data_IF_983888522798
#
_entry.id   IF_983888522798
#
_cell.length_a   1.000
_cell.length_b   1.000
_cell.length_c   1.000
_cell.angle_alpha   90.00
_cell.angle_beta   90.00
_cell.angle_gamma   90.00
#
_symmetry.space_group_name_H-M   'P 1'
#
loop_
_entity.id
_entity.type
_entity.pdbx_description
1 polymer ?
#
# COMPACT_ATOMS: atom_id res chain seq x y z
N UNK A 1 14.42 -15.41 -3.03
CA UNK A 1 13.48 -15.33 -1.84
C UNK A 1 14.26 -14.94 -0.59
N UNK A 2 14.22 -14.09 0.08
CA UNK A 2 15.25 -14.17 1.16
C UNK A 2 14.38 -13.77 2.10
N UNK A 3 14.51 -14.26 3.87
CA UNK A 3 13.57 -14.88 4.83
C UNK A 3 14.46 -13.45 5.68
N UNK A 4 13.71 -12.93 6.72
CA UNK A 4 14.16 -11.77 7.17
C UNK A 4 13.13 -12.33 9.08
N UNK A 5 13.71 -11.59 10.17
CA UNK A 5 13.34 -11.76 11.21
C UNK A 5 12.99 -10.28 11.86
N UNK A 6 11.98 -9.96 12.58
CA UNK A 6 11.40 -8.82 13.09
C UNK A 6 10.37 -9.22 14.11
N UNK A 7 11.41 -9.05 15.77
CA UNK A 7 10.26 -9.33 16.75
C UNK A 7 10.08 -10.93 16.59
N UNK A 8 8.35 -11.05 16.80
CA UNK A 8 8.30 -12.78 16.72
C UNK A 8 8.00 -12.60 15.19
N UNK A 9 7.75 -11.65 13.84
CA UNK A 9 7.47 -12.16 12.40
C UNK A 9 8.50 -13.02 11.82
N UNK A 10 7.92 -13.93 11.18
CA UNK A 10 8.51 -14.38 10.22
C UNK A 10 8.33 -13.25 8.79
N UNK A 11 9.46 -13.40 8.23
CA UNK A 11 9.23 -12.40 6.72
C UNK A 11 9.69 -12.89 5.62
N UNK A 12 8.87 -12.95 4.84
CA UNK A 12 9.27 -13.42 3.35
C UNK A 12 9.41 -12.19 2.34
N UNK A 13 10.75 -12.20 1.71
CA UNK A 13 10.86 -10.87 0.51
C UNK A 13 11.36 -11.60 -0.59
N UNK A 14 11.32 -11.14 -1.94
CA UNK A 14 11.79 -11.97 -2.70
C UNK A 14 12.06 -10.53 -4.07
N UNK A 15 12.82 -11.25 -4.83
CA UNK A 15 13.23 -10.53 -5.90
C UNK A 15 12.83 -10.75 -7.15
N UNK A 16 11.89 -9.72 -7.89
CA UNK A 16 10.97 -10.44 -8.97
C UNK A 16 11.94 -9.52 -10.33
N UNK A 17 12.12 -10.42 -11.11
CA UNK A 17 12.55 -9.96 -12.62
C UNK A 17 11.01 -8.92 -13.01
N UNK A 18 11.47 -7.50 -13.89
CA UNK A 18 11.00 -6.68 -14.17
C UNK A 18 9.38 -7.65 -15.38
N UNK A 19 8.39 -7.34 -16.05
CA UNK A 19 7.98 -8.26 -16.56
C UNK A 19 8.28 -7.94 -18.19
N UNK A 20 8.15 -9.13 -18.42
CA UNK A 20 8.89 -9.20 -20.05
C UNK A 20 8.67 -8.42 -20.89
N UNK A 21 7.94 -7.65 -20.72
CA UNK A 21 7.54 -6.40 -21.96
C UNK A 21 6.66 -5.19 -21.19
N UNK A 22 6.93 -4.56 -21.15
CA UNK A 22 6.64 -3.33 -20.98
C UNK A 22 5.77 -3.22 -22.35
N UNK A 23 4.58 -2.42 -22.52
CA UNK A 23 3.50 -2.64 -24.18
C UNK A 23 4.05 -1.97 -25.10
N UNK A 24 5.55 -1.25 -25.10
CA UNK A 24 6.26 -0.86 -25.77
C UNK A 24 7.32 -1.91 -26.75
N UNK A 25 7.26 -2.09 -27.71
CA UNK A 25 7.92 -3.80 -28.25
C UNK A 25 9.82 -3.47 -28.28
N UNK A 26 9.71 -2.55 -27.66
CA UNK A 26 11.35 -1.98 -28.27
C UNK A 26 12.04 -1.74 -26.92
N UNK A 27 12.03 -1.45 -25.98
CA UNK A 27 12.76 -1.10 -24.97
C UNK A 27 13.14 -2.46 -23.53
N UNK A 28 14.92 -2.66 -24.20
CA UNK A 28 15.51 -3.68 -23.74
C UNK A 28 16.01 -3.41 -22.31
N UNK A 29 15.31 -4.23 -20.91
CA UNK A 29 15.99 -3.71 -19.86
C UNK A 29 16.99 -4.34 -19.98
N UNK A 30 18.39 -4.07 -18.89
CA UNK A 30 19.66 -4.60 -19.24
C UNK A 30 19.56 -4.76 -17.72
N UNK A 31 19.07 -6.12 -17.66
CA UNK A 31 19.20 -6.79 -15.98
C UNK A 31 18.50 -5.72 -15.01
N UNK A 32 18.46 -6.42 -14.06
CA UNK A 32 17.67 -5.51 -12.65
C UNK A 32 16.04 -6.21 -12.25
N UNK A 33 15.64 -6.33 -11.48
CA UNK A 33 14.61 -6.62 -10.80
C UNK A 33 13.38 -5.39 -10.42
N UNK A 34 12.53 -5.22 -10.81
CA UNK A 34 10.96 -4.32 -9.88
C UNK A 34 11.22 -4.45 -8.49
N UNK A 35 11.54 -5.85 -7.78
CA UNK A 35 11.36 -5.88 -6.82
C UNK A 35 12.44 -6.21 -6.55
N UNK A 36 12.82 -5.82 -4.94
CA UNK A 36 14.24 -6.02 -4.62
C UNK A 36 13.95 -6.42 -2.92
N UNK A 37 14.73 -7.81 -2.34
CA UNK A 37 14.96 -8.53 -1.45
C UNK A 37 15.41 -7.31 0.25
N UNK A 38 16.62 -6.67 -1.07
CA UNK A 38 17.52 -5.98 -0.10
C UNK A 38 16.41 -4.50 0.36
N UNK A 39 15.34 -4.24 -0.24
CA UNK A 39 14.81 -3.35 0.13
C UNK A 39 13.56 -3.55 1.44
N UNK A 40 13.69 -4.73 1.84
CA UNK A 40 13.41 -4.87 3.08
C UNK A 40 13.96 -4.73 4.02
N UNK A 41 14.02 -4.49 5.21
CA UNK A 41 14.97 -4.62 6.30
C UNK A 41 15.14 -4.37 7.67
N UNK A 42 15.19 -5.06 8.76
CA UNK A 42 15.41 -4.26 9.97
C UNK A 42 15.99 -3.41 9.98
N UNK A 43 15.94 -2.13 10.58
CA UNK A 43 16.69 -0.92 11.12
C UNK A 43 17.66 -1.30 12.27
N UNK A 44 18.52 -0.57 12.63
CA UNK A 44 18.98 -0.20 13.81
C UNK A 44 18.44 0.19 15.12
N UNK A 45 17.42 0.60 15.21
CA UNK A 45 16.58 1.24 16.27
C UNK A 45 15.00 -0.26 16.30
N UNK A 46 15.32 -1.19 15.57
CA UNK A 46 14.35 -2.24 15.60
C UNK A 46 12.92 -2.53 14.92
N UNK A 47 12.96 -1.22 14.02
CA UNK A 47 11.89 -0.75 13.10
C UNK A 47 11.63 -1.91 11.51
N UNK A 48 10.89 -1.98 11.17
CA UNK A 48 11.19 -2.95 9.94
C UNK A 48 10.90 -1.76 8.78
N UNK A 49 11.61 -1.97 7.58
CA UNK A 49 11.63 -1.25 6.70
C UNK A 49 11.01 -1.41 5.15
N UNK A 50 10.50 -0.66 4.43
CA UNK A 50 10.35 -0.94 2.77
C UNK A 50 11.06 0.25 2.26
N UNK A 51 11.81 -0.24 1.50
CA UNK A 51 11.67 1.33 0.35
C UNK A 51 11.93 1.04 -0.93
N UNK A 52 11.96 2.42 -1.73
CA UNK A 52 11.61 2.33 -3.14
C UNK A 52 13.04 3.30 -3.09
N UNK A 53 13.88 2.57 -4.14
CA UNK A 53 15.23 3.08 -4.28
C UNK A 53 15.66 3.01 -6.01
N UNK A 54 16.15 3.43 -6.44
CA UNK A 54 16.90 3.47 -7.70
C UNK A 54 18.22 2.56 -7.73
N UNK A 55 17.84 1.21 -7.27
CA UNK A 55 19.11 0.25 -6.75
C UNK A 55 18.54 -1.31 -7.50
N UNK A 56 18.36 -1.22 -9.14
CA UNK A 56 18.22 -2.35 -9.48
C UNK A 56 18.48 -2.62 -10.61
N UNK A 57 19.29 -1.89 -11.66
CA UNK A 57 19.59 -1.81 -12.47
C UNK A 57 19.32 -0.99 -13.36
N UNK A 58 19.17 -0.79 -14.94
CA UNK A 58 18.80 0.21 -15.66
C UNK A 58 18.55 -0.33 -17.25
N UNK A 59 17.29 0.84 -17.48
CA UNK A 59 16.26 0.23 -18.62
C UNK A 59 16.69 1.52 -20.01
N UNK A 60 16.48 1.33 -20.83
CA UNK A 60 16.30 2.50 -22.15
C UNK A 60 14.95 2.73 -22.22
N UNK A 61 15.15 4.45 -22.55
CA UNK A 61 13.92 4.63 -22.54
C UNK A 61 13.31 4.76 -23.73
N UNK A 62 12.56 5.63 -24.11
CA UNK A 62 11.86 5.64 -25.59
C UNK A 62 12.84 6.91 -26.35
N UNK A 63 13.89 7.41 -25.74
CA UNK A 63 14.33 8.20 -26.39
C UNK A 63 16.08 7.55 -26.96
N UNK A 64 16.29 6.35 -26.34
CA UNK A 64 17.34 6.03 -26.12
C UNK A 64 18.34 6.23 -24.89
N UNK A 65 18.15 6.15 -24.05
CA UNK A 65 18.88 6.95 -22.57
C UNK A 65 18.36 5.96 -21.54
N UNK A 66 19.79 5.58 -21.05
CA UNK A 66 19.11 4.42 -20.02
C UNK A 66 18.96 5.49 -18.52
N UNK A 67 17.59 4.73 -18.01
CA UNK A 67 17.44 5.32 -16.88
C UNK A 67 17.43 3.90 -15.62
N UNK A 68 18.14 4.42 -14.41
CA UNK A 68 17.99 3.59 -13.65
C UNK A 68 16.43 3.15 -13.04
N UNK A 69 16.01 1.70 -12.69
CA UNK A 69 14.86 1.19 -12.36
C UNK A 69 14.85 1.07 -10.97
N UNK A 70 13.93 2.23 -10.34
CA UNK A 70 12.94 2.06 -9.45
C UNK A 70 12.38 0.80 -8.77
N UNK A 71 13.15 0.29 -8.09
CA UNK A 71 12.64 -0.92 -7.20
C UNK A 71 12.27 -0.74 -6.16
N UNK A 72 10.83 -1.94 -6.25
CA UNK A 72 9.86 -1.65 -5.23
C UNK A 72 10.60 -3.07 -4.11
N UNK A 73 9.67 -2.92 -2.92
CA UNK A 73 9.58 -3.70 -1.56
C UNK A 73 8.46 -4.47 -1.20
N UNK A 74 8.36 -5.64 -1.37
CA UNK A 74 7.70 -6.33 -0.47
C UNK A 74 7.86 -7.55 0.57
N UNK A 75 7.13 -7.53 1.64
CA UNK A 75 7.16 -7.65 3.15
C UNK A 75 6.04 -9.03 2.86
N UNK A 76 6.18 -10.58 3.10
CA UNK A 76 5.11 -11.26 3.09
C UNK A 76 5.08 -12.35 4.69
N UNK A 77 4.56 -11.73 5.21
CA UNK A 77 4.36 -12.13 6.95
C UNK A 77 3.93 -13.52 6.80
N UNK A 78 4.74 -14.66 6.90
CA UNK A 78 4.56 -15.99 7.50
C UNK A 78 3.84 -16.94 8.90
N UNK A 79 3.29 -15.81 9.50
CA UNK A 79 2.54 -15.98 10.58
C UNK A 79 1.13 -15.99 10.19
N UNK A 80 0.34 -16.87 10.97
CA UNK A 80 -0.92 -17.72 10.88
C UNK A 80 -1.90 -16.51 10.48
N UNK A 81 -2.60 -16.48 9.42
CA UNK A 81 -3.84 -15.53 9.64
C UNK A 81 -4.86 -15.88 10.23
N UNK A 82 -5.29 -14.83 11.36
CA UNK A 82 -6.55 -15.40 12.33
C UNK A 82 -7.39 -14.31 12.01
N UNK A 83 -8.44 -14.11 12.63
CA UNK A 83 -9.76 -13.31 13.18
C UNK A 83 -9.33 -12.78 14.03
N UNK A 84 -9.62 -10.93 14.09
CA UNK A 84 -9.21 -10.39 15.70
C UNK A 84 -8.59 -8.84 14.61
N UNK A 85 -8.24 -8.22 15.83
CA UNK A 85 -7.56 -7.25 15.96
C UNK A 85 -5.96 -6.75 14.54
N UNK A 86 -6.06 -6.24 14.01
CA UNK A 86 -4.90 -5.90 13.31
C UNK A 86 -4.67 -4.54 13.41
N UNK A 87 -3.37 -3.98 13.88
CA UNK A 87 -2.84 -2.71 14.07
C UNK A 87 -1.07 -2.82 13.52
N UNK A 88 -1.38 -1.59 12.82
CA UNK A 88 0.19 -1.34 12.35
C UNK A 88 0.05 0.60 12.28
N UNK A 89 1.46 0.60 12.80
CA UNK A 89 1.94 1.75 12.85
C UNK A 89 3.06 2.31 11.54
N UNK A 90 3.42 3.12 11.08
CA UNK A 90 4.67 3.77 10.23
C UNK A 90 4.16 4.85 9.82
N UNK A 91 5.77 4.77 9.69
CA UNK A 91 5.52 6.42 9.26
C UNK A 91 6.52 6.82 7.85
N UNK A 92 6.95 7.74 6.81
CA UNK A 92 7.28 8.27 5.53
C UNK A 92 8.24 8.81 5.57
N UNK A 93 9.95 8.65 5.60
CA UNK A 93 10.67 9.36 4.53
C UNK A 93 11.27 9.02 3.77
N UNK A 94 12.33 10.63 3.44
CA UNK A 94 13.11 10.14 1.87
C UNK A 94 14.19 10.06 2.43
N UNK A 95 15.06 10.08 2.05
CA UNK A 95 16.85 9.32 1.58
C UNK A 95 17.40 10.05 2.93
N UNK A 96 16.72 11.40 3.71
CA UNK A 96 17.74 12.34 4.07
C UNK A 96 17.13 12.08 5.97
N UNK A 97 15.56 11.37 6.00
CA UNK A 97 15.33 10.74 7.19
C UNK A 97 13.84 11.93 7.31
N UNK A 98 13.81 12.99 6.45
CA UNK A 98 12.83 13.85 6.63
C UNK A 98 11.48 12.90 6.12
N UNK A 99 10.29 13.70 6.83
CA UNK A 99 8.87 13.33 6.67
C UNK A 99 8.68 13.44 5.16
N UNK A 100 8.10 12.51 4.53
CA UNK A 100 7.94 12.42 2.70
C UNK A 100 6.34 12.34 2.65
N UNK A 101 5.52 12.15 3.33
CA UNK A 101 3.95 12.36 3.05
C UNK A 101 3.62 12.73 1.57
N UNK A 102 4.18 14.00 1.41
CA UNK A 102 4.11 14.35 0.08
C UNK A 102 4.34 13.34 -1.36
N UNK A 103 4.89 12.51 -1.12
CA UNK A 103 5.14 11.43 -2.14
C UNK A 103 3.74 10.73 -1.93
N UNK A 104 2.89 10.85 -1.25
CA UNK A 104 1.45 10.02 -1.96
C UNK A 104 1.18 11.30 -2.30
N UNK A 105 1.24 12.52 -2.48
CA UNK A 105 -0.11 13.83 -3.02
C UNK A 105 0.37 14.08 -3.94
N UNK A 106 -0.38 13.93 -4.84
CA UNK A 106 -0.48 14.66 -6.47
C UNK A 106 0.21 16.13 -6.73
N UNK A 107 1.58 16.33 -7.10
CA UNK A 107 2.38 17.28 -7.55
C UNK A 107 1.82 16.95 -8.90
N UNK A 108 1.15 17.87 -9.62
CA UNK A 108 0.86 18.34 -10.86
C UNK A 108 2.08 18.94 -11.49
N UNK A 109 3.05 17.81 -11.66
CA UNK A 109 4.50 18.72 -12.45
C UNK A 109 4.07 19.34 -13.84
N UNK A 110 4.81 20.24 -13.88
CA UNK A 110 4.31 20.40 -15.61
C UNK A 110 5.71 20.44 -15.82
N UNK A 111 6.08 20.40 -17.12
CA UNK A 111 5.08 19.28 -17.52
C UNK A 111 4.50 17.70 -17.50
N UNK A 112 3.65 17.24 -18.18
CA UNK A 112 3.17 16.32 -17.91
C UNK A 112 3.88 14.95 -17.57
N UNK A 113 4.93 15.06 -16.70
CA UNK A 113 5.54 13.44 -16.95
C UNK A 113 4.16 12.65 -16.44
N UNK A 114 4.32 11.56 -16.98
CA UNK A 114 3.71 10.18 -16.67
C UNK A 114 3.15 10.29 -15.12
N UNK A 115 2.05 10.27 -14.83
CA UNK A 115 1.34 10.23 -13.32
C UNK A 115 2.47 9.22 -12.63
N UNK A 116 3.57 10.04 -12.18
CA UNK A 116 4.25 8.90 -11.32
C UNK A 116 3.72 8.82 -9.79
N UNK A 117 3.56 7.51 -9.23
CA UNK A 117 2.93 7.96 -7.88
C UNK A 117 3.66 6.25 -6.82
N UNK A 118 4.02 7.00 -5.69
CA UNK A 118 4.78 5.85 -5.21
C UNK A 118 3.58 5.43 -4.39
N UNK A 119 2.92 4.38 -4.03
CA UNK A 119 1.93 3.67 -3.38
C UNK A 119 2.64 3.06 -2.23
N UNK A 120 2.24 2.75 -1.13
CA UNK A 120 2.14 1.57 0.06
C UNK A 120 0.78 0.73 0.35
N UNK A 121 0.72 -0.17 0.45
CA UNK A 121 0.04 -1.15 0.92
C UNK A 121 0.07 -2.32 1.87
N UNK A 122 -0.94 -2.80 2.84
CA UNK A 122 -1.15 -3.36 3.87
C UNK A 122 -1.87 -4.02 3.48
N UNK A 123 -2.63 -5.43 3.08
CA UNK A 123 -3.35 -6.10 3.11
C UNK A 123 -3.23 -7.31 3.30
N UNK A 124 -4.33 -8.43 3.42
CA UNK A 124 -4.14 -9.44 3.54
C UNK A 124 -4.90 -10.27 1.92
N UNK A 125 -3.81 -11.68 1.86
CA UNK A 125 -3.86 -11.99 0.22
C UNK A 125 -4.05 -13.59 0.33
N UNK A 126 -4.73 -13.95 -0.48
CA UNK A 126 -4.82 -15.37 -0.74
C UNK A 126 -4.94 -15.52 -1.79
N UNK A 127 -3.82 -16.26 -2.73
CA UNK A 127 -4.02 -16.55 -4.13
C UNK A 127 -5.18 -17.50 -4.00
N UNK A 128 -6.20 -17.77 -4.41
CA UNK A 128 -7.03 -18.79 -4.13
C UNK A 128 -6.54 -20.42 -5.59
N UNK A 129 -7.04 -21.35 -5.03
CA UNK A 129 -6.87 -22.44 -5.66
C UNK A 129 -7.52 -22.61 -6.47
N UNK A 130 -8.13 -21.95 -7.34
CA UNK A 130 -8.83 -22.07 -8.54
C UNK A 130 -8.64 -21.81 -9.91
N UNK A 131 -8.59 -22.46 -10.59
CA UNK A 131 -7.64 -21.90 -12.10
C UNK A 131 -8.74 -21.28 -13.00
N UNK A 132 -9.27 -20.16 -12.39
CA UNK A 132 -10.24 -18.89 -13.49
C UNK A 132 -8.92 -17.87 -13.27
N UNK A 133 -8.79 -17.10 -14.59
CA UNK A 133 -8.20 -15.73 -14.29
C UNK A 133 -8.80 -14.88 -12.88
N UNK A 134 -8.03 -14.43 -12.03
CA UNK A 134 -8.30 -13.78 -10.98
C UNK A 134 -8.82 -14.47 -9.57
N UNK A 135 -8.71 -15.32 -10.11
CA UNK A 135 -9.46 -16.26 -8.18
C UNK A 135 -8.67 -15.82 -7.15
N UNK A 136 -8.76 -14.78 -6.21
CA UNK A 136 -7.91 -14.25 -5.05
C UNK A 136 -9.17 -13.73 -3.96
N UNK A 137 -8.61 -13.92 -3.17
CA UNK A 137 -9.21 -13.05 -1.68
C UNK A 137 -8.33 -11.98 -0.90
N UNK A 138 -8.96 -10.89 -0.97
CA UNK A 138 -7.92 -10.04 -0.23
C UNK A 138 -9.34 -8.90 0.71
N UNK A 139 -8.27 -8.44 1.34
CA UNK A 139 -8.52 -7.44 2.37
C UNK A 139 -7.70 -6.38 2.75
N UNK A 140 -7.89 -4.87 1.73
CA UNK A 140 -6.93 -4.23 2.22
C UNK A 140 -6.99 -3.48 2.88
N UNK A 141 -6.40 -3.17 4.38
CA UNK A 141 -5.98 -2.45 5.28
C UNK A 141 -6.05 -1.21 5.02
N UNK A 142 -4.68 -0.98 3.81
CA UNK A 142 -4.73 0.41 3.33
C UNK A 142 -3.89 0.29 1.82
N UNK A 143 -4.65 1.02 1.07
CA UNK A 143 -3.54 1.17 0.13
C UNK A 143 -3.68 3.04 -0.47
N UNK A 144 -1.68 3.25 0.80
CA UNK A 144 -1.40 4.57 -0.25
C UNK A 144 -1.09 4.58 -1.64
N UNK A 145 -1.66 6.06 -1.59
CA UNK A 145 -1.41 6.29 -3.16
C UNK A 145 -2.35 6.52 -4.43
N UNK A 146 -1.96 7.13 -5.85
CA UNK A 146 -2.77 7.85 -6.36
C UNK A 146 -2.53 6.83 -7.58
N UNK A 147 -3.86 6.09 -7.80
CA UNK A 147 -4.29 5.37 -9.16
C UNK A 147 -4.50 6.27 -10.06
N UNK A 148 -3.66 7.20 -10.83
CA UNK A 148 -3.72 7.65 -12.43
C UNK A 148 -5.08 8.14 -12.85
N UNK A 149 -6.03 9.14 -12.84
CA UNK A 149 -7.20 9.64 -13.17
C UNK A 149 -6.51 10.98 -13.47
N UNK A 150 -7.14 11.79 -14.73
CA UNK A 150 -6.65 13.23 -14.47
C UNK A 150 -7.13 14.00 -13.35
N UNK A 151 -6.76 15.13 -12.74
CA UNK A 151 -7.26 15.92 -11.63
C UNK A 151 -8.24 16.69 -12.37
N UNK A 152 -8.79 16.71 -13.53
CA UNK A 152 -10.15 18.14 -14.11
C UNK A 152 -11.35 17.47 -13.84
N UNK A 153 -11.50 16.94 -12.27
CA UNK A 153 -12.99 17.07 -11.81
C UNK A 153 -14.05 15.77 -13.04
N UNK A 154 -13.23 15.20 -13.94
CA UNK A 154 -14.22 14.45 -14.83
C UNK A 154 -13.81 12.71 -14.22
N UNK A 155 -12.61 12.90 -13.46
CA UNK A 155 -11.93 11.24 -12.93
C UNK A 155 -13.22 10.79 -11.92
N UNK A 156 -13.27 9.37 -12.17
CA UNK A 156 -14.68 8.82 -11.23
C UNK A 156 -14.11 8.85 -9.61
N UNK A 157 -13.32 9.36 -9.34
CA UNK A 157 -12.55 9.28 -8.02
C UNK A 157 -13.06 10.57 -7.32
N UNK A 158 -13.29 11.77 -7.70
CA UNK A 158 -13.50 13.14 -7.94
C UNK A 158 -15.46 13.46 -7.45
N UNK A 159 -16.07 12.48 -7.59
CA UNK A 159 -17.43 12.13 -7.65
C UNK A 159 -17.86 11.29 -6.24
N UNK A 160 -16.61 10.91 -5.51
CA UNK A 160 -16.81 10.63 -4.21
C UNK A 160 -17.66 11.41 -3.27
N UNK A 161 -18.33 10.61 -2.32
CA UNK A 161 -18.85 12.11 -1.31
C UNK A 161 -18.27 12.14 -0.48
N UNK A 162 -17.33 12.94 0.05
CA UNK A 162 -15.99 13.15 0.97
C UNK A 162 -14.66 12.83 0.69
N UNK A 163 -14.70 12.50 -1.13
CA UNK A 163 -13.66 11.94 -1.81
C UNK A 163 -12.30 13.45 -1.55
N UNK A 164 -11.24 13.04 -1.96
CA UNK A 164 -9.88 13.74 -1.47
C UNK A 164 -9.79 15.22 -2.24
N UNK A 165 -9.81 16.61 -1.25
CA UNK A 165 -9.36 17.63 -2.21
C UNK A 165 -7.65 17.48 -2.26
N UNK A 166 -7.39 18.52 -3.74
CA UNK A 166 -6.41 18.42 -4.46
C UNK A 166 -4.94 18.56 -3.70
N UNK A 167 -4.50 18.33 -2.59
CA UNK A 167 -3.38 18.54 -1.53
C UNK A 167 -3.57 17.42 -0.69
N UNK A 168 -4.27 16.09 -0.48
CA UNK A 168 -3.90 15.42 0.26
C UNK A 168 -3.73 13.61 -0.30
N UNK A 169 -2.56 12.48 0.46
CA UNK A 169 -2.69 11.35 0.22
C UNK A 169 -4.01 10.53 -0.11
N UNK A 170 -3.99 9.89 -0.92
CA UNK A 170 -5.43 9.08 -1.25
C UNK A 170 -5.06 7.06 -0.85
N UNK A 171 -6.25 7.33 -0.17
CA UNK A 171 -6.21 5.81 0.64
C UNK A 171 -7.67 5.12 0.06
N UNK A 172 -7.35 3.32 -0.08
CA UNK A 172 -8.64 2.48 0.01
C UNK A 172 -8.37 1.72 1.01
N UNK A 173 -9.68 1.51 1.61
CA UNK A 173 -9.50 0.41 2.18
C UNK A 173 -11.18 -0.44 1.32
N UNK A 174 -10.78 -1.62 1.48
CA UNK A 174 -11.59 -2.59 0.16
C UNK A 174 -11.72 -3.72 0.91
N UNK A 175 -12.68 -4.80 0.32
CA UNK A 175 -12.99 -5.98 -0.32
C UNK A 175 -12.58 -6.04 -1.95
N UNK A 176 -11.70 -7.07 -2.26
CA UNK A 176 -11.60 -6.64 -4.07
C UNK A 176 -12.80 -7.70 -4.77
N UNK A 177 -13.45 -6.79 -5.22
CA UNK A 177 -14.62 -7.56 -6.29
C UNK A 177 -14.00 -7.70 -8.22
N UNK A 178 -13.87 -8.80 -8.36
CA UNK A 178 -12.82 -9.10 -9.84
C UNK A 178 -14.44 -9.05 -10.84
N UNK A 179 -15.40 -9.02 -10.39
CA UNK A 179 -17.24 -8.73 -11.50
C UNK A 179 -17.29 -7.41 -11.58
N UNK A 180 -16.77 -6.31 -11.06
CA UNK A 180 -17.62 -5.34 -11.13
C UNK A 180 -16.22 -3.96 -11.59
N UNK A 181 -15.27 -4.01 -12.63
CA UNK A 181 -14.04 -3.63 -13.32
C UNK A 181 -14.86 -2.32 -13.64
N UNK A 182 -15.76 -2.34 -14.27
CA UNK A 182 -15.79 -0.88 -14.93
C UNK A 182 -16.94 -0.35 -14.10
N UNK A 183 -17.44 -0.09 -12.36
CA UNK A 183 -17.67 0.54 -11.90
C UNK A 183 -17.86 0.18 -10.33
N UNK A 184 -17.01 1.59 -9.53
CA UNK A 184 -16.16 0.92 -8.52
C UNK A 184 -17.91 0.97 -7.88
N UNK A 185 -17.72 -0.23 -6.65
CA UNK A 185 -19.25 -0.02 -5.88
C UNK A 185 -18.11 0.83 -4.32
N UNK A 186 -18.91 1.96 -4.10
CA UNK A 186 -19.18 2.58 -2.94
C UNK A 186 -18.90 2.01 -1.66
N UNK A 187 -19.88 0.98 -1.60
CA UNK A 187 -20.26 0.24 -0.47
C UNK A 187 -19.34 -1.07 -0.03
N UNK A 188 -18.27 -1.14 -1.12
CA UNK A 188 -17.03 -2.03 -1.36
C UNK A 188 -15.61 -1.19 -1.08
N UNK A 189 -15.65 -0.81 -1.51
CA UNK A 189 -14.51 0.87 -1.41
C UNK A 189 -14.76 2.01 -0.78
N UNK A 190 -13.95 1.92 -0.13
CA UNK A 190 -14.37 3.37 0.72
C UNK A 190 -12.90 3.86 0.52
N UNK A 191 -12.99 4.97 -0.18
CA UNK A 191 -11.59 6.19 0.04
C UNK A 191 -11.34 6.81 1.11
N UNK A 192 -10.24 7.43 2.26
CA UNK A 192 -10.03 8.22 2.55
C UNK A 192 -9.10 9.03 2.41
N UNK A 193 -8.78 10.00 3.02
CA UNK A 193 -7.81 11.48 2.76
C UNK A 193 -7.07 11.37 4.08
N UNK A 194 -6.22 11.44 4.70
CA UNK A 194 -4.59 11.55 5.43
C UNK A 194 -4.70 12.71 5.27
N UNK A 195 -5.29 13.42 5.98
CA UNK A 195 -4.78 14.81 6.64
C UNK A 195 -3.46 15.41 7.07
N UNK A 196 -2.42 15.20 5.89
CA UNK A 196 -0.81 15.81 6.71
C UNK A 196 -0.66 16.53 7.16
N UNK A 197 -1.26 17.38 7.45
CA UNK A 197 -1.16 18.75 8.26
C UNK A 197 -1.53 18.21 10.01
N UNK A 198 -2.65 16.44 9.79
CA UNK A 198 -2.76 16.35 11.29
C UNK A 198 -1.82 15.32 11.83
N UNK A 199 -0.69 15.25 10.65
CA UNK A 199 0.59 14.10 11.34
C UNK A 199 1.31 14.48 12.20
N UNK A 200 1.31 13.99 14.03
CA UNK A 200 2.39 14.63 14.32
C UNK A 200 4.03 14.66 14.20
N UNK A 201 4.70 15.42 14.64
CA UNK A 201 6.35 15.28 14.57
C UNK A 201 7.04 14.63 14.11
N UNK A 202 6.64 13.11 15.01
CA UNK A 202 7.23 12.08 14.48
C UNK A 202 6.73 11.40 13.53
N UNK A 203 5.76 11.90 12.73
CA UNK A 203 5.21 11.22 11.58
C UNK A 203 4.58 9.70 11.57
N UNK A 204 4.53 9.61 12.41
CA UNK A 204 3.85 8.40 12.37
C UNK A 204 1.98 8.10 12.43
N UNK A 205 1.37 7.46 11.54
CA UNK A 205 0.37 6.73 11.21
C UNK A 205 -0.19 5.28 12.20
N UNK A 206 -1.31 5.57 12.74
CA UNK A 206 -1.72 3.80 13.02
C UNK A 206 -3.05 3.67 12.08
N UNK A 207 -2.90 2.93 11.88
CA UNK A 207 -4.28 1.89 10.96
C UNK A 207 -4.31 0.79 11.91
N UNK A 208 -5.70 0.34 12.12
CA UNK A 208 -6.29 -0.66 12.98
C UNK A 208 -7.84 -1.28 11.99
N UNK A 209 -7.47 -2.49 11.86
CA UNK A 209 -8.87 -3.46 11.38
C UNK A 209 -9.29 -4.32 12.44
N UNK A 210 -10.25 -4.58 12.32
CA UNK A 210 -11.19 -5.59 12.83
C UNK A 210 -11.90 -6.43 12.22
N UNK A 211 -11.64 -7.79 11.96
CA UNK A 211 -11.68 -8.43 10.74
C UNK A 211 -12.34 -9.91 11.88
N UNK A 212 -13.62 -10.02 12.63
CA UNK A 212 -13.79 -10.71 13.25
C UNK A 212 -14.50 -12.12 12.98
N UNK A 213 -14.97 -12.41 11.56
CA UNK A 213 -15.32 -13.82 10.82
C UNK A 213 -15.19 -13.17 9.41
N UNK A 214 -15.42 -14.05 8.69
CA UNK A 214 -15.66 -14.33 6.97
C UNK A 214 -17.21 -13.76 7.14
N UNK A 215 -17.30 -13.18 5.90
CA UNK A 215 -18.99 -13.24 6.02
C UNK A 215 -19.24 -12.02 6.75
N UNK A 216 -19.02 -11.13 7.21
CA UNK A 216 -19.31 -9.97 8.30
C UNK A 216 -18.59 -8.96 8.11
N UNK A 217 -19.69 -7.85 8.62
CA UNK A 217 -18.89 -6.30 8.38
C UNK A 217 -17.41 -6.24 9.08
N UNK A 218 -16.23 -5.61 8.13
CA UNK A 218 -15.22 -5.44 9.08
C UNK A 218 -15.35 -3.77 9.40
N UNK A 219 -14.35 -3.96 10.15
CA UNK A 219 -14.37 -2.11 10.86
C UNK A 219 -12.93 -1.61 10.84
N UNK A 220 -12.58 -0.72 10.44
CA UNK A 220 -11.03 -0.07 9.77
C UNK A 220 -11.07 0.82 10.60
N UNK A 221 -9.74 1.70 11.05
CA UNK A 221 -9.81 2.69 11.62
C UNK A 221 -8.14 3.48 11.20
N UNK A 222 -8.34 4.58 11.36
CA UNK A 222 -6.73 5.55 10.62
C UNK A 222 -6.76 6.53 12.00
N UNK A 223 -5.62 6.81 12.79
CA UNK A 223 -5.26 7.35 13.81
C UNK A 223 -4.13 8.20 13.34
N UNK A 224 -3.91 9.47 13.80
CA UNK A 224 -2.69 10.14 13.78
C UNK A 224 -1.57 9.89 15.06
N UNK A 225 -0.86 9.56 15.17
CA UNK A 225 0.10 8.99 15.91
C UNK A 225 0.83 7.72 15.58
N UNK A 226 1.45 7.32 17.42
CA UNK A 226 1.57 5.78 17.43
C UNK A 226 0.71 5.10 18.56
N UNK A 227 0.16 4.26 18.05
CA UNK A 227 -0.86 3.73 18.62
C UNK A 227 -0.73 2.18 18.73
N UNK A 228 -0.79 1.46 19.94
CA UNK A 228 -0.90 -0.17 19.45
C UNK A 228 -2.56 -0.27 19.67
N UNK A 229 -3.08 -1.37 19.87
CA UNK A 229 -4.65 -1.76 19.81
C UNK A 229 -5.46 -1.65 20.74
N UNK A 230 -4.65 -1.94 22.17
CA UNK A 230 -5.09 -1.75 23.53
C UNK A 230 -5.04 0.17 23.71
N UNK A 231 -4.56 0.91 23.58
CA UNK A 231 -4.54 2.40 23.25
C UNK A 231 -5.36 3.12 22.39
N UNK A 232 -5.98 2.86 21.22
CA UNK A 232 -6.05 3.07 19.68
C UNK A 232 -6.86 3.96 20.31
N UNK A 233 -7.07 5.36 19.54
CA UNK A 233 -8.09 6.61 20.06
C UNK A 233 -9.47 6.47 19.16
N UNK A 234 -10.07 5.16 19.45
CA UNK A 234 -11.34 5.08 18.86
C UNK A 234 -12.41 6.31 19.09
N UNK A 235 -12.12 7.26 20.44
CA UNK A 235 -13.11 8.42 20.44
C UNK A 235 -12.59 9.86 20.25
N UNK A 236 -11.22 9.44 19.31
CA UNK A 236 -10.96 10.89 18.84
C UNK A 236 -11.48 11.64 17.58
N UNK A 237 -12.15 13.09 17.73
CA UNK A 237 -12.52 13.82 16.54
C UNK A 237 -11.64 13.70 15.18
N UNK A 238 -10.10 13.38 15.52
CA UNK A 238 -9.44 12.79 14.10
C UNK A 238 -9.07 11.85 14.16
N UNK A 239 -9.69 10.69 14.52
CA UNK A 239 -10.16 9.59 14.14
C UNK A 239 -11.07 9.03 13.28
N UNK A 240 -10.71 8.39 12.15
CA UNK A 240 -11.06 7.94 10.55
C UNK A 240 -11.47 6.51 10.98
N UNK A 241 -12.55 6.22 10.96
CA UNK A 241 -13.28 5.31 11.12
C UNK A 241 -14.33 4.85 10.07
N UNK A 242 -14.63 3.43 9.41
CA UNK A 242 -15.42 3.41 8.64
C UNK A 242 -15.37 1.58 9.15
N UNK A 243 -17.25 0.82 8.39
CA UNK A 243 -17.62 -0.61 8.87
C UNK A 243 -18.21 -0.52 7.71
N UNK A 244 -18.11 -1.73 6.89
CA UNK A 244 -18.20 -2.20 5.41
C UNK A 244 -19.79 -2.42 5.78
N UNK A 245 -20.61 -1.95 4.95
CA UNK A 245 -22.10 -2.38 4.78
C UNK A 245 -22.54 -4.10 4.98
N UNK A 246 -23.33 -4.69 5.44
CA UNK A 246 -23.97 -6.05 5.31
C UNK A 246 -24.15 -6.24 4.22
N UNK A 247 -24.27 -5.24 2.61
CA UNK A 247 -24.50 -5.55 1.45
C UNK A 247 -23.44 -6.08 0.97
N UNK A 248 -21.87 -5.83 1.42
CA UNK A 248 -20.71 -6.29 0.75
C UNK A 248 -19.98 -7.79 1.53
N UNK A 249 -21.19 -8.10 2.54
CA UNK A 249 -20.52 -9.46 3.03
C UNK A 249 -20.44 -10.69 2.25
N UNK A 250 -20.39 -10.81 1.44
CA UNK A 250 -20.63 -11.87 -0.10
C UNK A 250 -19.23 -11.68 -0.06
N UNK A 251 -18.69 -10.51 -0.07
CA UNK A 251 -17.02 -10.39 -0.55
C UNK A 251 -15.51 -10.82 0.86
N UNK A 252 -16.57 -10.38 2.08
CA UNK A 252 -15.36 -10.59 2.96
C UNK A 252 -15.21 -11.81 2.99
N UNK A 253 -13.69 -12.02 3.18
CA UNK A 253 -13.50 -13.81 2.58
C UNK A 253 -13.16 -14.54 4.17
N UNK A 254 -13.33 -15.88 4.03
CA UNK A 254 -13.42 -16.33 4.97
C UNK A 254 -11.48 -16.38 5.10
N UNK A 255 -11.10 -16.89 6.41
CA UNK A 255 -9.59 -17.33 6.73
C UNK A 255 -9.49 -18.45 6.24
N UNK A 256 -7.94 -18.38 5.43
CA UNK A 256 -7.63 -19.95 5.07
C UNK A 256 -6.31 -20.04 5.78
N UNK A 257 -5.84 -21.22 5.10
CA UNK A 257 -3.92 -21.68 5.17
C UNK A 257 -2.81 -20.79 4.39
N UNK A 258 -3.90 -20.48 3.16
CA UNK A 258 -2.71 -19.72 2.18
C UNK A 258 -3.03 -18.11 2.71
N UNK A 259 -3.54 -17.79 3.20
CA UNK A 259 -3.80 -16.49 3.27
C UNK A 259 -2.09 -16.06 4.14
N UNK A 260 -2.09 -14.70 3.62
CA UNK A 260 -1.02 -13.91 4.33
C UNK A 260 -1.10 -12.28 4.44
N UNK A 261 -0.41 -11.33 6.09
CA UNK A 261 -0.54 -10.43 5.28
C UNK A 261 0.79 -9.94 4.60
N UNK A 262 0.54 -9.15 3.65
CA UNK A 262 1.34 -8.48 2.56
C UNK A 262 1.47 -6.64 3.44
N UNK A 263 2.92 -6.75 3.09
CA UNK A 263 3.20 -5.02 3.03
C UNK A 263 3.75 -4.78 1.69
N UNK A 264 3.77 -3.82 1.11
CA UNK A 264 4.52 -3.35 -0.06
C UNK A 264 4.39 -1.65 -0.07
N UNK A 265 5.92 -1.58 -1.04
CA UNK A 265 6.00 -0.38 -1.37
C UNK A 265 6.79 -0.38 -2.69
N UNK A 266 5.39 0.26 -3.54
CA UNK A 266 6.07 -0.23 -4.87
C UNK A 266 5.86 1.53 -5.98
N UNK A 267 6.17 1.56 -7.49
CA UNK A 267 6.09 2.66 -7.64
C UNK A 267 4.77 2.36 -9.04
N UNK A 268 3.61 3.17 -8.84
CA UNK A 268 2.84 3.09 -10.17
C UNK A 268 3.60 4.10 -11.36
N UNK A 269 4.44 3.70 -12.29
CA UNK A 269 5.08 4.80 -12.64
C UNK A 269 6.46 5.16 -12.33
N UNK A 270 6.31 5.36 -10.96
CA UNK A 270 8.12 5.59 -10.13
C UNK A 270 7.44 6.40 -9.26
N UNK A 271 8.59 7.01 -8.22
CA UNK A 271 8.04 7.94 -7.11
C UNK A 271 7.62 9.28 -7.63
N UNK A 272 6.86 10.22 -6.54
CA UNK A 272 6.39 11.28 -7.70
C UNK A 272 7.40 12.30 -6.94
N UNK A 273 8.73 12.22 -6.54
CA UNK A 273 9.46 12.74 -6.59
C UNK A 273 11.24 11.87 -7.03
N UNK A 274 12.02 12.18 -7.81
CA UNK A 274 13.19 11.79 -7.93
C UNK A 274 14.01 10.79 -6.83
N UNK A 275 13.72 10.80 -5.36
CA UNK A 275 14.62 10.63 -4.17
C UNK A 275 13.57 9.52 -3.95
N UNK A 276 14.61 8.78 -3.20
CA UNK A 276 14.16 7.51 -2.55
C UNK A 276 13.10 7.59 -1.52
N UNK A 277 12.23 6.69 -1.29
CA UNK A 277 10.62 6.55 -0.58
C UNK A 277 11.11 5.66 0.82
N UNK A 278 10.80 6.05 1.74
CA UNK A 278 11.06 4.70 2.51
C UNK A 278 9.82 4.88 3.76
N UNK A 279 9.15 3.54 4.01
CA UNK A 279 8.02 3.52 4.76
C UNK A 279 8.53 2.62 6.04
N UNK A 280 8.35 3.18 7.25
CA UNK A 280 9.23 2.75 8.65
C UNK A 280 8.06 2.07 9.21
N UNK A 281 8.15 1.05 9.80
CA UNK A 281 7.24 0.62 10.67
C UNK A 281 7.24 0.23 12.08
N UNK A 282 6.93 0.92 12.71
CA UNK A 282 7.55 1.24 14.29
C UNK A 282 6.79 -0.14 15.09
N UNK A 283 5.50 -0.12 14.53
CA UNK A 283 4.75 -1.50 15.23
C UNK A 283 3.47 -2.31 14.23
N UNK A 284 3.45 -3.72 14.58
CA UNK A 284 2.56 -4.56 14.14
C UNK A 284 2.00 -5.47 15.09
N UNK A 285 0.54 -5.57 15.10
CA UNK A 285 -0.03 -6.91 15.80
C UNK A 285 -0.79 -7.34 14.69
N UNK A 286 -1.21 -8.46 14.51
CA UNK A 286 -1.64 -9.66 14.44
C UNK A 286 -2.09 -10.60 15.13
N UNK A 287 -3.13 -11.25 15.27
CA UNK A 287 -3.92 -11.88 16.07
C UNK A 287 -3.21 -13.75 16.18
#
# INVERSE_FOLDING_TARGET
MTTLKWGSFTIQTDSHAPPPTYSNPGLKVNGGSMWMASNVQVLSNGNLELSLQQNSGQYWNNNGQQEEIWAASEAVFQNTVNYGTYCCTFKITDGNGNLAWDQFALSNPSPPQLNMTTTFGIFLYDKGTGGGSNAHSEIDFLELGYQGQPNDGSGWIANQPGGPIKNNGQFTLQPWDAATKDKPDWNILKRIAIDVTKIPSSGEVTVLVKWTAGGTPIEFYLAYGAFDSSKFPFTSVDTISHTTPTSVNSYVPSKSSGMKLHMNLWPYGGPSTAKPVFCEISHLEMP
#
